data_IF_933148021880
#
_entry.id   IF_933148021880
#
_cell.length_a   1.000
_cell.length_b   1.000
_cell.length_c   1.000
_cell.angle_alpha   90.00
_cell.angle_beta   90.00
_cell.angle_gamma   90.00
#
_symmetry.space_group_name_H-M   'P 1'
#
loop_
_entity.id
_entity.type
_entity.pdbx_description
1 polymer ?
#
# COMPACT_ATOMS: atom_id res chain seq x y z
N UNK A 1 13.09 17.21 65.92
CA UNK A 1 13.50 15.73 65.39
C UNK A 1 12.87 16.28 63.80
N UNK A 2 13.46 17.25 63.63
CA UNK A 2 13.41 17.69 61.97
C UNK A 2 14.36 17.10 60.96
N UNK A 3 13.58 16.65 59.78
CA UNK A 3 14.44 15.76 58.72
C UNK A 3 13.93 16.22 57.65
N UNK A 4 15.35 17.21 56.95
CA UNK A 4 15.38 17.79 55.50
C UNK A 4 15.89 16.81 54.44
N UNK A 5 14.85 16.92 53.41
CA UNK A 5 15.10 15.62 52.48
C UNK A 5 15.26 16.81 51.27
N UNK A 6 16.70 16.65 50.79
CA UNK A 6 17.53 17.14 49.49
C UNK A 6 17.35 16.55 48.42
N UNK A 7 16.67 16.70 47.01
CA UNK A 7 15.88 16.11 46.61
C UNK A 7 18.06 16.45 45.46
N UNK A 8 18.72 15.19 44.61
CA UNK A 8 19.64 15.03 43.94
C UNK A 8 19.20 14.53 42.98
N UNK A 9 18.20 14.84 41.99
CA UNK A 9 18.02 14.33 40.33
C UNK A 9 17.73 15.09 39.25
N UNK A 10 18.20 16.22 39.31
CA UNK A 10 17.77 17.26 38.54
C UNK A 10 18.85 17.19 37.34
N UNK A 11 20.36 16.26 37.13
CA UNK A 11 21.60 16.75 36.52
C UNK A 11 21.36 16.09 35.19
N UNK A 12 21.03 14.57 35.38
CA UNK A 12 20.87 14.00 34.09
C UNK A 12 19.71 14.14 33.07
N UNK A 13 18.95 14.52 33.23
CA UNK A 13 17.56 15.05 32.51
C UNK A 13 18.05 16.30 31.58
N UNK A 14 18.96 17.42 32.33
CA UNK A 14 19.43 18.70 32.17
C UNK A 14 20.41 18.42 30.56
N UNK A 15 21.30 17.34 31.18
CA UNK A 15 22.44 16.78 30.32
C UNK A 15 21.96 16.53 29.01
N UNK A 16 20.71 15.64 28.85
CA UNK A 16 20.11 15.12 27.52
C UNK A 16 19.62 16.07 26.98
N UNK A 17 19.16 16.89 27.19
CA UNK A 17 18.44 17.91 26.98
C UNK A 17 19.15 18.78 26.23
N UNK A 18 19.77 19.58 26.53
CA UNK A 18 21.39 20.18 25.83
C UNK A 18 22.27 19.42 24.82
N UNK A 19 22.71 18.11 24.64
CA UNK A 19 22.92 17.38 23.79
C UNK A 19 21.80 17.15 22.59
N UNK A 20 20.68 17.53 22.94
CA UNK A 20 19.56 17.11 21.93
C UNK A 20 19.96 18.44 21.16
N UNK A 21 19.96 19.69 21.33
CA UNK A 21 19.70 20.92 21.24
C UNK A 21 20.53 21.12 20.31
N UNK A 22 22.06 20.57 20.74
CA UNK A 22 23.29 20.73 20.02
C UNK A 22 23.35 19.87 18.26
N UNK A 23 22.46 18.49 18.79
CA UNK A 23 22.34 17.92 17.51
C UNK A 23 21.43 18.13 16.45
N UNK A 24 20.46 19.02 17.23
CA UNK A 24 19.54 19.72 15.93
C UNK A 24 19.79 20.66 15.81
N UNK A 25 20.97 21.55 16.19
CA UNK A 25 21.19 22.41 15.46
C UNK A 25 22.76 22.09 14.40
N UNK A 26 23.58 21.38 14.42
CA UNK A 26 24.07 20.36 13.42
C UNK A 26 23.61 19.97 12.54
N UNK A 27 22.07 19.53 12.32
CA UNK A 27 21.27 18.82 11.09
C UNK A 27 21.04 20.21 10.70
N UNK A 28 20.62 21.03 11.05
CA UNK A 28 19.95 22.55 10.72
C UNK A 28 21.07 23.17 9.86
N UNK A 29 22.31 23.66 10.11
CA UNK A 29 23.32 24.00 9.78
C UNK A 29 23.60 22.83 7.84
N UNK A 30 24.07 21.90 8.58
CA UNK A 30 23.88 20.61 7.17
C UNK A 30 23.07 20.80 6.11
N UNK A 31 21.38 21.33 6.36
CA UNK A 31 20.29 21.14 5.63
C UNK A 31 21.05 22.67 4.52
N UNK A 32 21.38 23.89 5.08
CA UNK A 32 21.86 24.96 4.62
C UNK A 32 22.70 24.87 3.32
N UNK A 33 23.55 23.88 4.22
CA UNK A 33 25.19 24.02 2.89
C UNK A 33 24.38 23.00 1.74
N UNK A 34 23.56 22.07 2.27
CA UNK A 34 23.06 21.31 0.66
C UNK A 34 22.17 21.96 0.09
N UNK A 35 21.59 22.61 0.38
CA UNK A 35 20.98 23.57 0.12
C UNK A 35 21.53 24.75 -0.88
N UNK A 36 22.00 25.75 -0.29
CA UNK A 36 22.75 26.54 -1.27
C UNK A 36 24.08 25.69 -2.46
N UNK A 37 24.40 24.57 -1.76
CA UNK A 37 25.27 23.41 -3.28
C UNK A 37 24.12 23.80 -4.68
N UNK A 38 22.99 23.06 -3.74
CA UNK A 38 21.85 22.97 -5.20
C UNK A 38 21.72 24.29 -5.93
N UNK A 39 21.45 25.85 -5.68
CA UNK A 39 20.79 26.50 -6.26
C UNK A 39 22.33 27.58 -7.16
N UNK A 40 23.50 27.24 -6.53
CA UNK A 40 24.35 27.40 -7.72
C UNK A 40 24.98 26.62 -8.89
N UNK A 41 24.14 27.25 -9.71
CA UNK A 41 24.65 26.63 -11.09
C UNK A 41 24.10 26.59 -12.37
N UNK A 42 22.89 26.64 -13.01
CA UNK A 42 21.60 25.91 -13.99
C UNK A 42 23.19 26.23 -15.15
N UNK A 43 24.31 27.29 -15.44
CA UNK A 43 24.94 27.36 -16.68
C UNK A 43 25.66 26.12 -16.79
N UNK A 44 26.51 25.41 -15.97
CA UNK A 44 27.34 24.55 -16.26
C UNK A 44 26.34 22.60 -17.01
N UNK A 45 25.14 22.90 -16.23
CA UNK A 45 24.29 21.96 -17.31
C UNK A 45 23.67 22.01 -18.74
N UNK A 46 23.78 23.28 -18.90
CA UNK A 46 23.30 23.76 -20.78
C UNK A 46 24.92 23.46 -21.39
N UNK A 47 25.95 23.72 -20.46
CA UNK A 47 26.85 23.55 -21.56
C UNK A 47 27.72 21.76 -21.84
N UNK A 48 27.50 21.27 -20.49
CA UNK A 48 27.28 19.07 -21.10
C UNK A 48 26.59 18.93 -21.59
N UNK A 49 25.32 19.22 -22.20
CA UNK A 49 23.91 18.72 -23.05
C UNK A 49 24.73 19.75 -23.87
N UNK A 50 25.01 20.90 -25.14
CA UNK A 50 25.25 21.01 -26.54
C UNK A 50 27.15 20.42 -26.53
N UNK A 51 27.65 19.80 -25.86
CA UNK A 51 29.29 18.96 -25.91
C UNK A 51 28.77 17.46 -26.47
N UNK A 52 28.00 17.14 -25.61
CA UNK A 52 27.43 15.36 -26.19
C UNK A 52 26.44 15.80 -27.42
N UNK A 53 25.84 16.55 -27.96
CA UNK A 53 25.08 16.73 -29.00
C UNK A 53 25.65 16.60 -30.10
N UNK A 54 27.22 17.75 -30.05
CA UNK A 54 27.96 18.18 -30.98
C UNK A 54 29.15 17.32 -30.98
N UNK A 55 29.20 16.37 -30.19
CA UNK A 55 30.60 15.07 -30.65
C UNK A 55 29.65 14.22 -31.71
N UNK A 56 28.03 13.65 -31.44
CA UNK A 56 27.21 12.71 -31.50
C UNK A 56 26.82 12.89 -33.28
N UNK A 57 27.17 14.04 -33.56
CA UNK A 57 26.95 14.73 -35.54
C UNK A 57 28.50 14.29 -36.16
N UNK A 58 29.14 14.56 -35.45
CA UNK A 58 30.65 14.35 -36.29
C UNK A 58 31.30 12.95 -36.69
N UNK A 59 30.34 11.76 -36.25
CA UNK A 59 31.17 10.77 -36.53
C UNK A 59 30.29 9.71 -37.83
N UNK A 60 29.74 10.02 -38.66
CA UNK A 60 28.59 8.69 -39.45
C UNK A 60 29.71 7.63 -39.92
N UNK A 61 30.87 6.71 -39.30
CA UNK A 61 31.20 5.49 -39.92
C UNK A 61 31.46 5.06 -38.73
N UNK A 62 30.65 3.77 -38.30
CA UNK A 62 30.89 2.62 -38.00
C UNK A 62 30.11 1.11 -38.50
N UNK A 63 31.58 1.01 -39.72
CA UNK A 63 31.13 -0.38 -40.28
C UNK A 63 30.57 -1.27 -39.45
N UNK A 64 29.92 -2.28 -40.00
CA UNK A 64 29.86 -3.49 -39.37
C UNK A 64 30.30 -4.59 -39.46
N UNK A 65 31.74 -4.57 -39.01
CA UNK A 65 32.65 -6.15 -39.17
C UNK A 65 31.76 -7.35 -38.92
N UNK A 66 31.18 -8.00 -39.22
CA UNK A 66 31.02 -9.57 -39.28
C UNK A 66 31.82 -10.31 -38.70
N UNK A 67 32.26 -11.50 -37.77
CA UNK A 67 32.82 -11.80 -37.06
C UNK A 67 32.41 -13.08 -36.75
N UNK A 68 32.94 -14.22 -37.35
CA UNK A 68 32.98 -15.51 -38.11
C UNK A 68 32.23 -16.72 -36.80
N UNK A 69 31.84 -17.07 -37.09
CA UNK A 69 30.61 -18.46 -36.33
C UNK A 69 31.30 -18.79 -35.36
N UNK A 70 31.90 -19.21 -34.57
CA UNK A 70 32.26 -20.20 -34.18
C UNK A 70 31.49 -21.27 -33.76
N UNK A 71 31.60 -22.70 -34.01
CA UNK A 71 30.40 -23.94 -33.46
C UNK A 71 30.98 -24.26 -32.32
N UNK A 72 30.07 -24.14 -30.98
CA UNK A 72 30.50 -25.05 -30.12
C UNK A 72 29.48 -26.26 -29.56
N UNK A 73 30.60 -27.40 -29.41
CA UNK A 73 29.67 -28.74 -29.46
C UNK A 73 29.74 -28.57 -27.96
N UNK A 74 28.69 -29.32 -27.52
CA UNK A 74 28.21 -29.36 -25.79
C UNK A 74 28.29 -30.93 -25.82
N UNK A 75 28.63 -31.12 -25.45
CA UNK A 75 29.03 -32.39 -24.28
C UNK A 75 28.53 -32.65 -22.35
N UNK A 76 27.38 -32.35 -22.19
CA UNK A 76 26.98 -32.54 -20.57
C UNK A 76 25.65 -33.77 -20.48
N UNK A 77 25.90 -34.40 -19.93
CA UNK A 77 24.94 -35.13 -19.76
C UNK A 77 23.38 -35.12 -19.31
N UNK A 78 22.37 -35.25 -19.69
CA UNK A 78 21.04 -34.81 -18.85
C UNK A 78 20.65 -34.93 -17.67
N UNK A 79 20.41 -33.93 -16.89
CA UNK A 79 20.14 -33.67 -15.69
C UNK A 79 18.34 -34.20 -15.55
N UNK A 80 18.19 -35.22 -14.82
CA UNK A 80 17.03 -35.80 -15.06
C UNK A 80 16.15 -34.77 -13.79
N UNK A 81 15.47 -34.21 -14.82
CA UNK A 81 14.86 -33.07 -13.92
C UNK A 81 13.02 -33.91 -13.92
N UNK A 82 12.74 -34.58 -12.48
CA UNK A 82 11.64 -34.54 -12.43
C UNK A 82 10.36 -33.27 -12.61
N UNK A 83 9.39 -33.62 -13.04
CA UNK A 83 8.94 -32.41 -14.09
C UNK A 83 8.00 -31.33 -12.93
N UNK A 84 8.01 -30.51 -12.83
CA UNK A 84 7.22 -29.77 -11.79
C UNK A 84 6.14 -29.62 -11.99
N UNK A 85 5.27 -29.51 -11.15
CA UNK A 85 3.79 -30.22 -11.04
C UNK A 85 3.63 -28.81 -12.07
N UNK A 86 1.94 -28.91 -12.36
CA UNK A 86 1.65 -28.08 -14.00
C UNK A 86 1.48 -26.44 -12.90
N UNK A 87 1.72 -25.66 -13.75
CA UNK A 87 2.11 -23.85 -13.21
C UNK A 87 0.30 -23.97 -12.59
N UNK A 88 -0.57 -24.47 -13.44
CA UNK A 88 -1.96 -24.40 -13.18
C UNK A 88 -2.42 -25.10 -12.02
N UNK A 89 -1.73 -26.32 -11.25
CA UNK A 89 -2.10 -26.86 -9.61
C UNK A 89 -1.24 -26.52 -9.00
N UNK A 90 -0.34 -25.26 -9.15
CA UNK A 90 0.55 -24.90 -8.30
C UNK A 90 -0.36 -23.28 -8.16
N UNK A 91 -0.52 -22.59 -8.90
CA UNK A 91 -1.71 -21.44 -8.83
C UNK A 91 -2.67 -21.94 -8.42
N UNK A 92 -3.22 -22.91 -8.18
CA UNK A 92 -4.62 -22.99 -7.59
C UNK A 92 -5.07 -23.60 -6.08
N UNK A 93 -3.49 -23.77 -5.90
CA UNK A 93 -3.43 -24.52 -4.53
C UNK A 93 -2.46 -23.06 -4.24
N UNK A 94 -2.08 -21.97 -4.11
CA UNK A 94 -1.61 -20.66 -4.16
C UNK A 94 -2.83 -20.06 -3.83
N UNK A 95 -3.53 -19.72 -4.93
CA UNK A 95 -5.07 -19.27 -4.83
C UNK A 95 -5.72 -19.39 -3.60
N UNK A 96 -6.05 -20.81 -3.58
CA UNK A 96 -6.80 -21.55 -2.83
C UNK A 96 -6.45 -21.49 -1.14
N UNK A 97 -5.37 -21.79 -1.40
CA UNK A 97 -4.50 -21.32 0.26
C UNK A 97 -4.74 -19.59 0.89
N UNK A 98 -4.38 -19.19 -0.17
CA UNK A 98 -4.58 -17.14 -0.21
C UNK A 98 -6.25 -17.00 0.03
N UNK A 99 -6.89 -17.57 -0.51
CA UNK A 99 -8.58 -17.64 -0.59
C UNK A 99 -8.98 -18.03 1.16
N UNK A 100 -8.73 -19.12 1.47
CA UNK A 100 -9.05 -19.46 2.72
C UNK A 100 -8.33 -18.54 3.73
N UNK A 101 -7.18 -17.81 3.88
CA UNK A 101 -6.59 -16.78 4.94
C UNK A 101 -6.87 -15.87 4.66
N UNK A 102 -7.32 -15.71 3.30
CA UNK A 102 -7.94 -14.21 3.46
C UNK A 102 -9.38 -14.19 3.72
N UNK A 103 -10.44 -14.46 4.01
CA UNK A 103 -11.57 -15.03 4.28
C UNK A 103 -11.35 -15.22 5.99
N UNK A 104 -10.29 -15.85 6.78
CA UNK A 104 -10.27 -15.84 8.23
C UNK A 104 -9.51 -14.13 8.50
N UNK A 105 -8.33 -13.84 7.71
CA UNK A 105 -8.36 -12.16 7.66
C UNK A 105 -9.25 -11.18 7.65
N UNK A 106 -10.30 -11.11 6.29
CA UNK A 106 -11.40 -10.24 6.53
C UNK A 106 -12.29 -10.33 7.60
N UNK A 107 -12.46 -11.44 8.31
CA UNK A 107 -13.40 -11.72 9.31
C UNK A 107 -12.71 -11.14 10.50
N UNK A 108 -11.86 -11.30 10.62
CA UNK A 108 -11.11 -10.77 12.27
C UNK A 108 -10.15 -9.53 11.72
N UNK A 109 -10.46 -8.73 11.15
CA UNK A 109 -9.84 -7.15 10.97
C UNK A 109 -10.46 -6.08 11.94
N UNK A 110 -11.73 -6.46 12.00
CA UNK A 110 -12.38 -5.58 12.75
C UNK A 110 -12.58 -5.66 14.00
N UNK A 111 -12.39 -5.60 15.33
CA UNK A 111 -12.73 -6.48 16.31
C UNK A 111 -14.44 -6.19 16.33
N UNK A 112 -15.38 -6.51 16.69
CA UNK A 112 -16.69 -6.80 16.54
C UNK A 112 -17.33 -6.56 18.06
N UNK A 113 -16.31 -6.39 18.97
CA UNK A 113 -16.75 -5.97 20.69
C UNK A 113 -16.35 -4.41 20.83
N UNK A 114 -15.94 -4.08 19.65
CA UNK A 114 -15.36 -2.73 19.87
C UNK A 114 -16.71 -1.88 19.48
N UNK A 115 -17.60 -2.00 18.29
CA UNK A 115 -18.52 -1.47 17.67
C UNK A 115 -19.38 -1.21 18.17
N UNK A 116 -20.15 -1.64 19.41
CA UNK A 116 -21.49 -1.34 20.61
C UNK A 116 -20.83 0.01 21.13
N UNK A 117 -19.68 0.41 21.03
CA UNK A 117 -19.76 2.16 22.32
C UNK A 117 -18.75 2.78 21.19
N UNK A 118 -19.29 2.84 19.99
CA UNK A 118 -18.13 3.91 18.92
C UNK A 118 -19.40 5.07 18.93
N UNK A 119 -18.84 6.38 18.76
CA UNK A 119 -18.86 7.64 17.68
C UNK A 119 -18.58 7.98 16.96
N UNK A 120 -19.99 8.04 15.73
CA UNK A 120 -19.01 8.30 14.36
C UNK A 120 -19.55 9.99 14.18
N UNK A 121 -18.68 10.14 13.37
CA UNK A 121 -18.29 11.65 13.15
C UNK A 121 -18.47 11.57 11.85
N UNK A 122 -19.68 12.35 11.33
CA UNK A 122 -19.95 12.64 9.54
C UNK A 122 -18.80 13.47 9.25
N UNK A 123 -18.37 13.08 8.05
CA UNK A 123 -17.00 13.64 7.41
C UNK A 123 -17.58 14.04 5.97
N UNK A 124 -18.92 13.85 5.05
CA UNK A 124 -18.85 14.23 3.85
C UNK A 124 -19.46 13.03 3.23
N UNK A 125 -19.77 13.64 1.73
CA UNK A 125 -19.97 12.54 1.35
C UNK A 125 -18.97 12.43 0.06
N UNK A 126 -18.18 11.59 -0.39
CA UNK A 126 -16.59 11.38 -1.23
C UNK A 126 -16.84 10.57 -2.15
N UNK A 127 -15.76 10.92 -3.29
CA UNK A 127 -16.33 10.24 -4.29
C UNK A 127 -15.39 8.60 -4.18
N UNK A 128 -16.08 7.56 -4.80
CA UNK A 128 -15.41 6.04 -4.41
C UNK A 128 -15.01 5.60 -5.66
N UNK A 129 -13.61 5.48 -5.69
CA UNK A 129 -12.63 4.52 -6.71
C UNK A 129 -12.21 3.26 -6.07
N UNK A 130 -11.86 2.34 -6.82
CA UNK A 130 -11.52 0.85 -6.00
C UNK A 130 -10.25 1.26 -6.96
N UNK A 131 -9.11 -0.13 -6.72
CA UNK A 131 -7.89 -0.58 -6.59
C UNK A 131 -7.54 -1.76 -6.47
N UNK A 132 -6.49 -2.45 -6.88
CA UNK A 132 -6.10 -3.98 -6.39
C UNK A 132 -4.79 -3.72 -6.84
N UNK A 133 -4.48 -5.10 -6.77
CA UNK A 133 -2.72 -6.01 -6.81
C UNK A 133 -2.80 -6.00 -8.08
N UNK A 134 -1.86 -5.86 -9.25
CA UNK A 134 -1.40 -6.02 -9.92
C UNK A 134 -1.18 -7.27 -10.17
N UNK A 135 -1.66 -8.29 -11.44
CA UNK A 135 -0.99 -9.57 -11.69
C UNK A 135 -0.41 -9.46 -12.99
N UNK A 136 0.77 -10.11 -12.93
CA UNK A 136 1.78 -10.08 -14.11
C UNK A 136 1.23 -11.14 -15.32
N UNK A 137 0.27 -12.02 -14.34
CA UNK A 137 -0.61 -13.05 -15.57
C UNK A 137 -1.48 -12.79 -16.31
N UNK A 138 -1.68 -11.69 -15.50
CA UNK A 138 -3.55 -11.04 -16.51
C UNK A 138 -2.93 -9.74 -16.62
N UNK A 139 -2.03 -8.83 -16.60
CA UNK A 139 -1.71 -7.47 -16.93
C UNK A 139 -0.34 -7.62 -17.43
N UNK A 140 0.60 -8.52 -17.35
CA UNK A 140 1.72 -9.10 -18.01
C UNK A 140 2.11 -9.22 -19.39
N UNK A 141 1.12 -8.93 -20.18
CA UNK A 141 1.28 -9.11 -22.05
C UNK A 141 2.21 -8.31 -22.59
N UNK A 142 2.66 -9.25 -23.57
CA UNK A 142 3.89 -8.89 -24.22
C UNK A 142 5.21 -9.20 -23.64
N UNK A 143 6.50 -9.05 -24.52
CA UNK A 143 7.64 -9.41 -23.83
C UNK A 143 8.12 -8.73 -22.92
N UNK A 144 8.90 -9.91 -22.04
CA UNK A 144 9.39 -9.23 -20.46
C UNK A 144 10.70 -7.63 -20.85
N UNK A 145 10.53 -6.92 -21.53
CA UNK A 145 11.55 -5.83 -21.90
C UNK A 145 12.48 -5.04 -20.83
N UNK A 146 11.49 -4.71 -20.24
CA UNK A 146 11.58 -3.74 -18.87
C UNK A 146 12.22 -4.13 -17.66
N UNK A 147 13.52 -3.75 -17.30
CA UNK A 147 14.33 -3.95 -16.32
C UNK A 147 13.50 -3.25 -14.69
N UNK A 148 13.46 -3.70 -14.00
CA UNK A 148 13.35 -3.44 -12.56
C UNK A 148 13.74 -3.79 -11.89
N UNK A 149 14.31 -3.07 -10.78
CA UNK A 149 14.62 -3.48 -9.52
C UNK A 149 14.16 -4.20 -7.98
N UNK A 150 14.68 -5.16 -7.95
CA UNK A 150 13.47 -5.61 -6.19
C UNK A 150 14.70 -5.86 -5.28
N UNK A 151 13.87 -5.25 -4.60
CA UNK A 151 14.79 -5.20 -2.69
C UNK A 151 14.10 -6.47 -2.67
N UNK A 152 15.16 -7.44 -2.00
CA UNK A 152 14.71 -8.78 -1.29
C UNK A 152 14.44 -8.56 0.36
N UNK A 153 14.26 -9.16 1.26
CA UNK A 153 13.59 -9.40 2.59
C UNK A 153 15.19 -8.97 3.26
N UNK A 154 16.46 -9.97 2.83
CA UNK A 154 17.53 -9.82 3.37
C UNK A 154 18.65 -8.55 2.89
N UNK A 155 17.78 -7.78 2.00
CA UNK A 155 18.28 -6.24 1.85
C UNK A 155 19.23 -6.73 0.27
N UNK A 156 19.38 -7.46 -0.15
CA UNK A 156 19.87 -7.64 -1.44
C UNK A 156 18.96 -6.99 -2.53
N UNK A 157 19.29 -6.40 -3.91
CA UNK A 157 19.03 -6.33 -4.24
C UNK A 157 18.89 -6.72 -5.96
N UNK A 158 18.28 -7.10 -6.72
CA UNK A 158 18.11 -7.83 -7.58
C UNK A 158 17.56 -7.21 -9.03
N UNK A 159 17.54 -7.51 -9.96
CA UNK A 159 17.06 -6.91 -11.17
C UNK A 159 16.79 -8.31 -11.97
N UNK A 160 15.45 -7.76 -12.34
CA UNK A 160 14.73 -8.52 -12.94
C UNK A 160 13.84 -7.77 -14.56
N UNK A 161 13.58 -8.77 -15.43
CA UNK A 161 12.82 -7.68 -16.63
C UNK A 161 11.29 -8.34 -16.16
N UNK A 162 10.16 -7.45 -16.65
CA UNK A 162 8.66 -7.40 -16.53
C UNK A 162 8.18 -7.05 -17.76
N UNK A 163 7.08 -7.43 -18.74
CA UNK A 163 6.65 -6.20 -19.37
C UNK A 163 6.31 -4.90 -19.45
N UNK A 164 6.55 -3.89 -20.94
CA UNK A 164 6.12 -2.69 -20.15
C UNK A 164 4.63 -2.44 -19.66
N UNK A 165 3.82 -3.33 -20.05
CA UNK A 165 2.52 -3.02 -19.48
C UNK A 165 2.14 -3.80 -18.16
N UNK A 166 3.00 -4.29 -17.70
CA UNK A 166 3.07 -4.62 -15.78
C UNK A 166 3.67 -3.55 -15.35
N UNK A 167 4.23 -3.60 -15.93
CA UNK A 167 5.16 -2.27 -15.32
C UNK A 167 4.42 -0.72 -15.10
N UNK A 168 3.97 -0.20 -15.83
CA UNK A 168 2.71 0.83 -15.94
C UNK A 168 1.84 0.22 -14.90
N UNK A 169 1.21 -0.69 -14.69
CA UNK A 169 -0.01 -1.08 -13.89
C UNK A 169 0.94 -1.21 -12.45
N UNK A 170 1.81 -1.62 -12.17
CA UNK A 170 2.89 -1.57 -11.18
C UNK A 170 2.47 -0.28 -10.79
N UNK A 171 3.44 0.61 -11.29
CA UNK A 171 3.72 1.59 -11.23
C UNK A 171 2.00 2.50 -10.51
N UNK A 172 1.18 2.47 -11.43
CA UNK A 172 -0.14 2.93 -10.82
C UNK A 172 -0.96 2.31 -9.34
N UNK A 173 -0.77 1.03 -9.27
CA UNK A 173 -1.42 0.54 -8.76
C UNK A 173 -0.72 0.40 -7.11
N UNK A 174 0.59 0.96 -7.20
CA UNK A 174 1.30 0.40 -5.58
C UNK A 174 1.77 -0.75 -5.45
N UNK A 175 0.90 -1.55 -5.54
CA UNK A 175 1.49 -3.45 -5.35
C UNK A 175 1.15 -4.03 -6.97
N UNK A 176 2.17 -5.13 -6.59
CA UNK A 176 2.26 -5.87 -7.60
C UNK A 176 2.18 -7.93 -7.44
N UNK A 177 1.41 -8.47 -8.61
CA UNK A 177 1.91 -9.72 -8.36
C UNK A 177 3.28 -10.66 -9.07
N UNK A 178 4.08 -11.32 -9.25
CA UNK A 178 4.89 -11.91 -9.94
C UNK A 178 4.19 -12.87 -10.32
N UNK A 179 4.58 -13.11 -11.52
CA UNK A 179 4.07 -15.43 -12.23
C UNK A 179 4.71 -16.06 -11.17
N UNK A 180 5.51 -15.80 -10.45
CA UNK A 180 6.75 -16.88 -9.50
C UNK A 180 5.98 -16.85 -7.89
N UNK A 181 4.57 -15.67 -8.03
CA UNK A 181 4.32 -15.71 -6.78
C UNK A 181 4.75 -14.67 -5.90
N UNK A 182 5.74 -14.42 -5.72
CA UNK A 182 6.52 -12.66 -5.49
C UNK A 182 5.55 -11.54 -5.66
N UNK A 183 5.33 -10.89 -4.10
CA UNK A 183 4.77 -10.07 -4.46
C UNK A 183 5.33 -8.63 -3.69
N UNK A 184 5.39 -7.60 -5.10
CA UNK A 184 6.00 -6.44 -5.02
C UNK A 184 5.75 -5.32 -4.33
N UNK A 185 6.26 -4.03 -3.67
CA UNK A 185 5.27 -3.25 -3.49
C UNK A 185 6.37 -1.60 -3.79
N UNK A 186 5.45 -0.99 -4.27
CA UNK A 186 6.42 0.31 -4.62
C UNK A 186 7.20 0.92 -3.47
N UNK A 187 8.30 1.29 -3.88
CA UNK A 187 9.05 2.45 -3.15
C UNK A 187 9.39 3.58 -3.20
N UNK A 188 10.16 4.50 -2.34
CA UNK A 188 10.00 5.97 -3.07
C UNK A 188 10.58 5.84 -3.81
N UNK A 189 11.49 4.96 -4.41
CA UNK A 189 12.54 5.37 -5.68
C UNK A 189 11.77 4.54 -6.75
N UNK A 190 11.51 5.18 -7.57
CA UNK A 190 10.84 4.95 -9.27
C UNK A 190 12.39 3.46 -9.86
N UNK A 191 11.28 2.83 -9.95
CA UNK A 191 11.72 1.50 -10.44
C UNK A 191 12.32 0.72 -9.41
N UNK A 192 12.13 0.55 -8.57
CA UNK A 192 12.77 -0.15 -7.59
C UNK A 192 12.08 -0.24 -6.36
N UNK A 193 11.65 -1.30 -5.91
CA UNK A 193 9.95 -2.06 -5.43
C UNK A 193 10.95 -2.76 -4.36
N UNK A 194 9.82 -3.06 -3.44
CA UNK A 194 10.29 -3.98 -2.33
C UNK A 194 9.65 -5.51 -2.78
N UNK A 195 10.29 -6.84 -2.67
CA UNK A 195 9.73 -7.55 -2.36
C UNK A 195 8.87 -7.94 -0.94
N UNK A 196 7.73 -7.95 -0.50
CA UNK A 196 7.49 -8.02 0.60
C UNK A 196 6.18 -9.69 0.87
N UNK A 197 6.61 -10.53 -0.61
CA UNK A 197 5.79 -11.84 -0.07
C UNK A 197 5.94 -12.29 1.22
N UNK A 198 6.55 -12.46 2.19
CA UNK A 198 6.49 -13.33 3.10
C UNK A 198 6.28 -12.27 4.45
N UNK A 199 5.87 -11.23 3.98
CA UNK A 199 5.07 -10.20 5.55
C UNK A 199 3.87 -9.55 5.22
N UNK A 200 3.65 -9.16 4.03
CA UNK A 200 2.35 -8.84 3.55
C UNK A 200 2.10 -9.60 2.44
N UNK A 201 1.19 -10.52 2.47
CA UNK A 201 0.91 -11.52 1.00
C UNK A 201 0.00 -10.49 -0.16
N UNK A 202 -0.47 -9.98 0.80
CA UNK A 202 -1.13 -8.55 -0.67
C UNK A 202 -0.66 -7.36 -0.59
N UNK A 203 0.44 -7.37 -0.26
CA UNK A 203 0.93 -5.80 -0.58
C UNK A 203 0.94 -5.19 0.96
N UNK A 204 1.75 -3.61 0.86
CA UNK A 204 1.53 -2.84 1.94
C UNK A 204 0.86 -1.50 1.43
N UNK A 205 0.06 -1.04 2.03
CA UNK A 205 -0.48 0.32 1.97
C UNK A 205 0.28 1.35 2.80
N UNK A 206 0.46 2.51 3.17
CA UNK A 206 1.75 4.29 3.58
C UNK A 206 1.52 3.32 5.19
N UNK A 207 2.81 3.65 5.57
CA UNK A 207 3.44 3.20 6.64
C UNK A 207 3.65 1.82 7.40
N UNK A 208 3.72 0.92 6.50
CA UNK A 208 3.58 -0.53 6.03
C UNK A 208 3.05 -1.41 6.43
N UNK A 209 1.38 -0.79 6.75
CA UNK A 209 0.13 -1.49 6.66
C UNK A 209 -0.09 -2.36 5.85
N UNK A 210 -0.41 -3.47 6.27
CA UNK A 210 -0.90 -4.66 5.31
C UNK A 210 -2.08 -4.37 5.00
N UNK A 211 -2.34 -4.28 3.92
CA UNK A 211 -3.53 -4.12 2.69
C UNK A 211 -4.68 -5.28 2.98
N UNK A 212 -6.12 -5.16 3.86
CA UNK A 212 -7.17 -6.21 3.74
C UNK A 212 -7.90 -5.74 3.02
N UNK A 213 -8.43 -6.88 1.80
CA UNK A 213 -9.78 -6.72 0.68
C UNK A 213 -10.73 -6.21 1.49
N UNK A 214 -11.38 -5.31 0.75
CA UNK A 214 -12.58 -4.50 0.81
C UNK A 214 -12.52 -4.32 2.59
N UNK A 215 -11.56 -4.09 3.35
CA UNK A 215 -11.48 -3.23 4.50
C UNK A 215 -10.43 -2.31 4.73
N UNK A 216 -9.02 -2.05 3.70
CA UNK A 216 -8.53 -1.15 3.43
C UNK A 216 -8.72 -0.36 2.74
N UNK A 217 -8.89 0.97 2.72
CA UNK A 217 -8.93 1.75 2.05
C UNK A 217 -7.64 3.17 1.75
N UNK A 218 -7.42 3.32 0.82
CA UNK A 218 -6.84 4.85 0.41
C UNK A 218 -7.56 6.19 0.32
N UNK A 219 -7.01 7.05 0.99
CA UNK A 219 -7.71 8.26 1.09
C UNK A 219 -6.25 9.57 0.65
N UNK A 220 -7.35 10.99 0.04
CA UNK A 220 -5.85 11.36 -0.26
C UNK A 220 -5.87 12.84 1.04
N UNK A 221 -4.64 12.75 1.79
CA UNK A 221 -4.77 13.89 2.99
C UNK A 221 -4.92 15.17 2.56
N UNK A 222 -4.72 15.29 1.25
CA UNK A 222 -5.16 17.27 0.71
C UNK A 222 -6.38 17.29 0.14
N UNK A 223 -6.86 16.32 -0.44
CA UNK A 223 -8.52 16.92 -1.30
C UNK A 223 -9.56 16.72 0.14
N UNK A 224 -9.53 17.44 1.37
CA UNK A 224 -10.02 18.01 1.69
C UNK A 224 -11.10 17.00 3.28
N UNK A 225 -10.46 15.65 3.14
CA UNK A 225 -10.57 14.68 4.28
C UNK A 225 -9.63 15.13 5.30
N UNK A 226 -10.19 16.47 5.86
CA UNK A 226 -9.70 16.84 7.27
C UNK A 226 -9.60 16.45 8.15
N UNK A 227 -8.58 15.75 9.16
CA UNK A 227 -9.18 14.44 10.12
C UNK A 227 -8.73 13.34 9.80
N UNK A 228 -9.08 12.96 9.17
CA UNK A 228 -8.11 11.45 8.51
C UNK A 228 -7.32 11.28 8.16
N UNK A 229 -6.41 10.36 9.21
CA UNK A 229 -5.36 9.82 8.98
C UNK A 229 -5.02 8.31 8.81
N UNK A 230 -3.64 7.90 8.28
CA UNK A 230 -3.53 6.13 8.69
C UNK A 230 -3.83 5.57 9.73
N UNK A 231 -4.59 5.44 9.64
CA UNK A 231 -5.38 3.93 10.69
C UNK A 231 -6.53 4.16 11.40
N UNK A 232 -6.67 5.45 11.10
CA UNK A 232 -7.99 5.93 11.10
C UNK A 232 -9.30 4.51 10.85
N UNK A 233 -10.25 4.11 11.82
CA UNK A 233 -11.14 3.27 11.47
C UNK A 233 -12.40 4.41 10.64
N UNK A 234 -13.12 4.12 9.71
CA UNK A 234 -14.43 4.76 9.22
C UNK A 234 -15.52 3.62 8.97
N UNK A 235 -16.63 4.05 8.65
CA UNK A 235 -18.10 3.54 8.70
C UNK A 235 -18.50 4.08 7.06
N UNK A 236 -19.01 3.41 6.40
CA UNK A 236 -19.64 3.44 5.04
C UNK A 236 -21.26 2.75 5.26
N UNK A 237 -21.97 3.80 5.37
CA UNK A 237 -23.47 2.74 5.60
C UNK A 237 -23.63 1.89 4.73
N UNK A 238 -23.32 2.68 3.41
CA UNK A 238 -23.89 1.49 1.93
C UNK A 238 -22.95 0.23 2.15
N UNK A 239 -22.06 -0.01 2.12
CA UNK A 239 -21.20 -1.22 2.37
C UNK A 239 -21.62 -2.05 3.26
N UNK A 240 -22.66 -1.67 4.30
CA UNK A 240 -23.18 -2.51 5.65
C UNK A 240 -24.32 -3.77 4.44
N UNK A 241 -24.44 -4.95 4.79
CA UNK A 241 -24.96 -5.98 4.07
C UNK A 241 -24.36 -6.42 3.15
N UNK A 242 -23.52 -5.54 2.00
CA UNK A 242 -22.76 -6.37 1.04
C UNK A 242 -22.35 -7.40 1.00
N UNK A 243 -22.33 -8.29 0.13
CA UNK A 243 -22.00 -9.50 -0.26
C UNK A 243 -20.60 -9.09 -0.57
N UNK A 244 -20.05 -10.33 0.06
CA UNK A 244 -18.09 -10.06 -0.16
C UNK A 244 -18.26 -11.40 -0.96
N UNK A 245 -17.05 -11.78 -1.72
CA UNK A 245 -16.33 -13.01 -2.33
C UNK A 245 -16.73 -14.21 -1.60
N UNK A 246 -15.97 -14.00 0.14
CA UNK A 246 -16.20 -14.90 0.52
C UNK A 246 -17.40 -15.51 1.39
N UNK A 247 -18.57 -14.89 0.85
CA UNK A 247 -20.21 -15.57 1.31
C UNK A 247 -20.67 -14.44 2.48
N UNK A 248 -19.46 -13.82 3.11
CA UNK A 248 -19.95 -12.92 4.00
C UNK A 248 -20.30 -11.53 3.86
N UNK A 249 -20.87 -11.14 4.57
CA UNK A 249 -21.78 -9.55 4.61
C UNK A 249 -20.55 -8.76 5.19
N UNK A 250 -20.34 -7.45 4.98
CA UNK A 250 -19.84 -6.33 5.07
C UNK A 250 -20.42 -5.67 6.10
N UNK A 251 -19.95 -5.51 7.44
CA UNK A 251 -20.74 -4.97 8.52
C UNK A 251 -20.85 -3.20 8.03
N UNK A 252 -20.03 -2.25 6.98
CA UNK A 252 -19.35 -1.46 7.13
C UNK A 252 -18.31 -0.74 7.31
N UNK A 253 -17.55 -0.93 8.43
CA UNK A 253 -16.10 -0.52 8.70
C UNK A 253 -15.29 -0.91 7.67
N UNK A 254 -14.51 0.47 7.95
CA UNK A 254 -13.50 -0.05 6.86
C UNK A 254 -11.94 0.73 7.88
N UNK A 255 -10.58 0.19 7.73
CA UNK A 255 -9.72 1.79 7.94
C UNK A 255 -8.69 1.91 6.81
N UNK A 256 -8.48 3.18 7.30
CA UNK A 256 -7.32 4.11 6.37
C UNK A 256 -6.15 3.60 6.27
N UNK A 257 -5.80 2.63 5.65
CA UNK A 257 -4.10 1.87 5.38
C UNK A 257 -3.42 2.36 4.58
N UNK A 258 -3.89 3.21 3.05
CA UNK A 258 -3.18 3.72 2.64
C UNK A 258 -3.37 5.16 2.09
N UNK A 259 -2.56 6.04 1.52
CA UNK A 259 -2.60 7.51 0.67
C UNK A 259 -2.26 7.13 -0.32
N UNK A 260 -2.85 7.98 -1.26
CA UNK A 260 -2.71 8.15 -3.15
C UNK A 260 -2.64 9.40 -3.01
N UNK A 261 -1.89 10.19 -3.97
CA UNK A 261 -1.78 11.44 -4.57
C UNK A 261 -2.79 11.85 -5.09
N UNK A 262 -3.12 10.43 -6.49
CA UNK A 262 -4.56 10.72 -7.54
C UNK A 262 -5.61 10.24 -6.64
N UNK A 263 -5.72 9.56 -5.58
CA UNK A 263 -7.27 9.31 -4.95
C UNK A 263 -8.03 11.01 -4.74
N UNK A 264 -8.74 11.01 -5.55
CA UNK A 264 -10.24 12.42 -5.31
C UNK A 264 -11.02 12.10 -3.91
N UNK A 265 -10.67 10.82 -3.49
CA UNK A 265 -11.83 10.64 -2.58
C UNK A 265 -11.73 9.23 -1.68
N UNK A 266 -12.38 8.46 -1.17
CA UNK A 266 -11.66 7.35 -0.78
C UNK A 266 -11.64 6.26 -2.21
N UNK A 267 -10.84 5.03 -1.73
CA UNK A 267 -10.64 4.33 -3.16
C UNK A 267 -10.49 3.30 -2.11
N UNK A 268 -11.18 2.09 -2.41
CA UNK A 268 -11.34 0.42 -1.76
C UNK A 268 -10.54 -0.45 -2.38
N UNK A 269 -9.72 -1.32 -1.55
CA UNK A 269 -8.71 -2.23 -2.14
C UNK A 269 -9.35 -3.38 -2.27
N UNK A 270 -9.50 -3.78 -3.22
CA UNK A 270 -10.51 -4.97 -4.00
C UNK A 270 -9.56 -6.25 -4.06
N UNK A 271 -8.56 -6.31 -3.70
CA UNK A 271 -7.63 -7.49 -4.05
C UNK A 271 -7.32 -7.41 -5.90
N UNK A 272 -8.14 -8.17 -6.34
CA UNK A 272 -8.20 -8.17 -7.53
C UNK A 272 -9.02 -7.42 -8.57
N UNK A 273 -8.61 -7.31 -9.68
CA UNK A 273 -9.60 -6.25 -10.64
C UNK A 273 -11.30 -6.92 -10.83
N UNK A 274 -11.10 -8.10 -10.56
CA UNK A 274 -12.70 -8.68 -10.99
C UNK A 274 -13.65 -8.31 -10.16
N UNK A 275 -12.96 -8.56 -9.23
CA UNK A 275 -13.65 -7.90 -7.30
C UNK A 275 -13.93 -6.68 -7.36
N UNK A 276 -12.90 -5.49 -7.90
CA UNK A 276 -13.53 -4.49 -8.03
C UNK A 276 -14.46 -4.19 -8.93
N UNK A 277 -14.17 -4.79 -10.34
CA UNK A 277 -15.68 -4.93 -11.23
C UNK A 277 -17.26 -5.19 -9.95
N UNK A 278 -16.88 -6.24 -9.82
CA UNK A 278 -18.01 -6.41 -9.29
C UNK A 278 -18.69 -5.64 -8.17
N UNK A 279 -17.59 -5.16 -7.15
CA UNK A 279 -17.93 -4.08 -6.23
C UNK A 279 -18.79 -2.82 -6.98
N UNK A 280 -17.99 -2.45 -8.30
CA UNK A 280 -18.61 -1.05 -8.58
C UNK A 280 -19.83 -0.96 -9.42
N UNK A 281 -20.07 -2.33 -9.51
CA UNK A 281 -21.41 -2.29 -10.39
C UNK A 281 -22.34 -2.69 -8.93
N UNK A 282 -22.32 -3.11 -7.78
CA UNK A 282 -23.27 -3.35 -6.90
C UNK A 282 -23.24 -1.89 -6.19
N UNK A 283 -22.16 -0.61 -6.14
CA UNK A 283 -22.17 0.56 -5.53
C UNK A 283 -22.48 1.07 -7.09
N UNK A 284 -22.61 1.19 -7.86
CA UNK A 284 -23.36 2.23 -9.16
C UNK A 284 -24.82 2.30 -9.03
N UNK A 285 -25.37 1.75 -8.03
CA UNK A 285 -26.94 1.96 -7.75
C UNK A 285 -26.89 3.22 -7.13
N UNK A 286 -25.73 3.16 -6.22
CA UNK A 286 -25.73 4.52 -5.19
C UNK A 286 -24.88 5.26 -5.82
N UNK A 287 -25.36 6.28 -6.25
CA UNK A 287 -24.49 7.97 -6.50
C UNK A 287 -23.09 8.13 -6.37
N UNK A 288 -22.26 8.27 -7.19
CA UNK A 288 -20.91 8.07 -6.69
C UNK A 288 -19.97 8.67 -6.05
N UNK A 289 -20.61 9.61 -5.04
CA UNK A 289 -20.27 9.38 -3.61
C UNK A 289 -21.04 9.14 -2.31
N UNK A 290 -20.06 8.10 -1.67
CA UNK A 290 -20.60 7.56 -0.12
C UNK A 290 -20.70 8.42 0.74
N UNK A 291 -21.32 9.08 1.75
CA UNK A 291 -21.20 9.22 2.77
C UNK A 291 -19.99 8.15 3.65
N UNK A 292 -19.33 9.05 4.53
CA UNK A 292 -18.04 8.58 4.90
C UNK A 292 -18.30 9.09 6.93
N UNK A 293 -17.70 8.31 7.54
CA UNK A 293 -18.01 8.83 9.39
C UNK A 293 -16.68 7.92 9.11
N UNK A 294 -16.32 9.30 10.31
CA UNK A 294 -14.68 8.81 11.17
C UNK A 294 -15.89 8.08 12.55
N UNK A 295 -14.76 6.69 12.86
CA UNK A 295 -15.13 6.62 13.95
C UNK A 295 -14.06 6.44 15.25
N UNK A 296 -14.73 6.99 15.98
CA UNK A 296 -13.96 7.55 17.10
C UNK A 296 -13.91 6.44 18.67
N UNK A 297 -13.33 5.88 19.06
CA UNK A 297 -13.13 5.06 20.04
C UNK A 297 -13.86 6.11 21.53
N UNK A 298 -15.21 5.56 21.71
CA UNK A 298 -15.33 6.48 23.40
C UNK A 298 -14.11 6.68 24.22
N UNK A 299 -13.84 7.67 24.50
CA UNK A 299 -12.75 7.86 25.48
C UNK A 299 -13.32 7.55 26.70
N UNK A 300 -12.72 6.76 27.89
CA UNK A 300 -13.37 6.94 28.86
C UNK A 300 -13.53 7.93 29.64
N UNK A 301 -14.87 8.14 29.75
CA UNK A 301 -15.69 9.28 30.04
C UNK A 301 -15.21 9.76 31.33
N UNK A 302 -14.33 10.91 31.36
CA UNK A 302 -14.27 11.84 32.40
C UNK A 302 -15.29 12.50 31.86
N UNK A 303 -16.96 12.51 32.89
CA UNK A 303 -17.52 12.69 32.95
C UNK A 303 -17.33 14.89 32.94
N UNK A 304 -17.93 15.22 32.04
CA UNK A 304 -18.19 16.71 31.71
C UNK A 304 -19.13 17.11 31.18
N UNK A 305 -20.32 17.29 31.44
CA UNK A 305 -21.35 17.54 30.58
C UNK A 305 -21.29 18.50 30.16
N UNK A 306 -21.31 19.46 28.83
CA UNK A 306 -21.14 20.42 27.87
C UNK A 306 -22.03 20.58 27.25
N UNK A 307 -23.34 20.67 26.77
CA UNK A 307 -24.16 21.03 25.89
C UNK A 307 -23.71 21.31 24.56
N UNK A 308 -24.06 20.49 23.41
CA UNK A 308 -23.79 20.48 22.11
C UNK A 308 -23.83 19.12 21.67
N UNK A 309 -25.12 18.07 21.69
CA UNK A 309 -25.34 17.13 20.79
C UNK A 309 -25.67 17.81 19.27
N UNK A 310 -25.11 17.19 18.46
CA UNK A 310 -25.61 17.40 17.03
C UNK A 310 -26.43 15.88 17.11
N UNK A 311 -27.44 15.77 15.95
CA UNK A 311 -28.59 15.04 16.12
C UNK A 311 -27.90 13.83 15.58
N UNK A 312 -28.25 12.70 16.43
CA UNK A 312 -27.99 11.47 16.44
C UNK A 312 -28.74 11.27 15.56
N UNK A 313 -28.85 10.97 14.34
CA UNK A 313 -29.03 10.11 12.92
C UNK A 313 -29.17 8.78 12.97
N UNK A 314 -30.31 8.22 13.38
CA UNK A 314 -30.51 6.68 13.55
C UNK A 314 -29.62 5.71 12.54
N UNK A 315 -29.03 5.67 12.55
CA UNK A 315 -27.85 5.42 11.70
C UNK A 315 -27.87 3.47 11.90
N UNK A 316 -28.44 2.63 10.49
CA UNK A 316 -28.66 1.21 10.64
C UNK A 316 -27.96 0.69 11.96
N UNK A 317 -28.51 0.12 12.40
CA UNK A 317 -27.62 -0.64 13.20
C UNK A 317 -27.28 -2.23 12.80
N UNK A 318 -25.77 -2.57 12.82
CA UNK A 318 -26.04 -3.70 12.01
C UNK A 318 -26.47 -4.88 12.81
N UNK A 319 -27.64 -5.65 12.54
CA UNK A 319 -28.30 -6.82 13.07
C UNK A 319 -27.01 -7.67 12.95
N UNK A 320 -27.30 -8.40 14.53
CA UNK A 320 -26.28 -9.55 14.15
C UNK A 320 -26.57 -10.77 13.37
N UNK A 321 -25.48 -11.23 12.68
CA UNK A 321 -26.18 -12.32 11.69
C UNK A 321 -25.78 -13.57 12.63
N UNK A 322 -27.60 -13.80 12.31
CA UNK A 322 -27.90 -15.19 12.61
C UNK A 322 -26.62 -16.59 12.02
N UNK A 323 -25.96 -16.93 12.83
CA UNK A 323 -25.14 -17.57 11.85
C UNK A 323 -25.99 -18.93 11.59
N UNK A 324 -25.90 -18.96 10.37
CA UNK A 324 -27.18 -20.17 9.69
C UNK A 324 -26.48 -21.72 10.55
N UNK A 325 -27.10 -22.52 11.06
CA UNK A 325 -27.08 -23.38 11.31
C UNK A 325 -26.69 -24.46 9.98
N UNK A 326 -25.38 -24.95 10.08
CA UNK A 326 -25.04 -25.96 8.81
C UNK A 326 -25.56 -27.11 8.90
N UNK A 327 -27.01 -27.31 8.09
CA UNK A 327 -27.24 -28.93 8.48
C UNK A 327 -26.51 -29.25 6.74
N UNK A 328 -25.08 -30.54 7.17
CA UNK A 328 -24.42 -31.26 6.40
C UNK A 328 -25.56 -31.87 5.30
N UNK A 329 -25.56 -31.18 3.91
CA UNK A 329 -25.92 -32.17 3.33
C UNK A 329 -24.71 -32.67 2.39
#
# INVERSE_FOLDING_TARGET
MEGTYVARSGGAAMRIAVAFLALLQLLLGAADEALAATVRNPARRKAKASRAAQKRAKNPALKVRRAPRAQLTSLAPPVDTAPAPAIEERDARMMRSVEGAIVNIIDSYIDRKETSRVKHVYLGKFPVTLYWTADEIDEGKGPRSVPISVIRRDGSRTRIRVSAEFKRRLDVEGTAMLKDGHVLNVTSSRGVYDDVTQVATLGYGSGGRKLVPYRSIAVNRFAGMKGLKVGDRVFIPQAVGMKLPSGTRHDGYFRVDDVGSGVKGIDIYTLTRADGIAIERMLANDKRRLPLYKVLAKGKSRSNAGKGQVPQQDLPRPRPARLGRLELY
#
